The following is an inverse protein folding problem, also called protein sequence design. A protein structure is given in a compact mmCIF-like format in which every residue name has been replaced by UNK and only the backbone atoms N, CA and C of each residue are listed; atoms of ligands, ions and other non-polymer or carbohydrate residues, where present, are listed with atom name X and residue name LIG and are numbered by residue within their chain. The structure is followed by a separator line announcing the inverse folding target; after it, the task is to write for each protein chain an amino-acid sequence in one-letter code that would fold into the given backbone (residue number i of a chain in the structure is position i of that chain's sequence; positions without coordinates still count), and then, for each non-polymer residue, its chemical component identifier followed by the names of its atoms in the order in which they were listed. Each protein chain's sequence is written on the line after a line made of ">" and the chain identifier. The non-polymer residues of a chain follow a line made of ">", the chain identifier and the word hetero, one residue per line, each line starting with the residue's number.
data_IF_727291621473
#
_entry.id   IF_727291621473
#
_cell.length_a   1.000
_cell.length_b   1.000
_cell.length_c   1.000
_cell.angle_alpha   90.00
_cell.angle_beta   90.00
_cell.angle_gamma   90.00
#
_symmetry.space_group_name_H-M   'P 1'
#
loop_
_entity.id
_entity.type
_entity.pdbx_description
1 polymer ?
#
# COMPACT_ATOMS: atom_id res chain seq x y z
N UNK A 1 -0.32 6.15 29.15
CA UNK A 1 -1.33 6.79 28.56
C UNK A 1 -1.00 7.36 27.30
N UNK A 2 -1.26 6.47 26.37
CA UNK A 2 -0.87 6.92 24.79
C UNK A 2 -1.49 7.84 24.20
N UNK A 3 -1.28 9.27 24.39
CA UNK A 3 -2.05 10.51 23.65
C UNK A 3 -2.74 10.45 21.98
N UNK A 4 -3.57 11.27 21.60
CA UNK A 4 -3.91 11.49 20.39
C UNK A 4 -2.63 11.52 19.13
N UNK A 5 -1.47 11.73 19.73
CA UNK A 5 -0.39 11.97 18.79
C UNK A 5 0.12 10.25 18.85
N UNK A 6 -0.10 8.94 19.21
CA UNK A 6 -0.36 7.81 19.01
C UNK A 6 -0.90 7.21 18.08
N UNK A 7 -2.04 7.64 17.55
CA UNK A 7 -3.37 7.06 16.60
C UNK A 7 -2.49 7.50 15.18
N UNK A 8 -1.85 8.57 15.52
CA UNK A 8 -1.72 9.45 14.14
C UNK A 8 -0.39 8.76 13.59
N UNK A 9 0.46 8.79 14.91
CA UNK A 9 2.13 8.22 14.49
C UNK A 9 2.03 6.77 13.82
N UNK A 10 0.53 5.78 14.46
CA UNK A 10 0.71 4.33 13.80
C UNK A 10 0.08 4.48 12.40
N UNK A 11 -0.92 5.18 12.40
CA UNK A 11 -1.62 5.06 10.91
C UNK A 11 -0.41 5.74 9.67
N UNK A 12 0.55 6.77 10.18
CA UNK A 12 1.35 7.05 9.09
C UNK A 12 2.62 5.94 8.86
N UNK A 13 2.71 4.87 9.90
CA UNK A 13 3.79 3.86 9.93
C UNK A 13 2.91 2.63 8.82
N UNK A 14 2.04 2.86 9.44
CA UNK A 14 0.74 2.11 7.85
C UNK A 14 1.20 2.24 6.70
N UNK A 15 0.53 3.58 6.41
CA UNK A 15 0.60 4.17 4.93
C UNK A 15 2.17 4.18 5.23
N UNK A 16 3.69 3.91 5.41
CA UNK A 16 4.93 3.96 4.99
C UNK A 16 5.19 2.50 4.75
N UNK A 17 4.39 1.39 5.16
CA UNK A 17 4.62 -0.09 4.78
C UNK A 17 3.72 -0.06 3.46
N UNK A 18 2.64 0.12 3.43
CA UNK A 18 2.00 0.14 2.43
C UNK A 18 2.30 0.38 1.06
N UNK A 19 3.27 2.00 0.82
CA UNK A 19 3.64 2.67 -0.19
C UNK A 19 5.13 1.71 -0.32
N UNK A 20 5.74 0.77 0.86
CA UNK A 20 7.03 -0.04 0.21
C UNK A 20 6.10 -1.18 -0.74
N UNK A 21 5.22 -1.74 -0.01
CA UNK A 21 4.35 -2.85 -0.66
C UNK A 21 3.70 -2.20 -2.14
N UNK A 22 3.19 -1.10 -2.48
CA UNK A 22 3.32 -0.74 -3.84
C UNK A 22 4.63 -0.82 -4.50
N UNK A 23 5.60 -0.13 -3.72
CA UNK A 23 6.93 -0.18 -4.75
C UNK A 23 7.35 -1.60 -5.51
N UNK A 24 7.10 -2.86 -4.21
CA UNK A 24 7.28 -3.97 -4.34
C UNK A 24 6.32 -4.45 -5.29
N UNK A 25 5.53 -4.71 -5.51
CA UNK A 25 4.41 -4.77 -6.65
C UNK A 25 4.48 -4.37 -7.98
N UNK A 26 4.62 -3.03 -8.30
CA UNK A 26 5.17 -2.33 -8.99
C UNK A 26 6.10 -2.92 -9.96
N UNK A 27 7.26 -2.99 -8.63
CA UNK A 27 8.73 -3.75 -9.40
C UNK A 27 8.46 -4.85 -9.96
N UNK A 28 7.71 -5.84 -8.87
CA UNK A 28 7.29 -7.10 -9.39
C UNK A 28 6.98 -7.64 -10.89
N UNK A 29 5.90 -6.12 -11.22
CA UNK A 29 4.96 -6.34 -12.17
C UNK A 29 6.25 -5.81 -13.73
N UNK A 30 6.84 -5.06 -13.04
CA UNK A 30 7.93 -4.49 -14.19
C UNK A 30 9.44 -5.84 -14.54
N UNK A 31 9.94 -6.55 -13.66
CA UNK A 31 10.53 -7.39 -13.38
C UNK A 31 10.16 -8.90 -14.07
N UNK A 32 8.62 -9.15 -14.08
CA UNK A 32 8.22 -10.47 -14.38
C UNK A 32 8.06 -10.16 -16.05
N UNK A 33 8.99 -11.38 -16.59
CA UNK A 33 9.07 -11.74 -17.48
C UNK A 33 8.00 -12.35 -18.07
N UNK A 34 7.25 -12.38 -19.49
CA UNK A 34 6.00 -12.61 -20.03
C UNK A 34 6.16 -14.25 -19.11
N UNK A 35 6.48 -15.26 -19.22
CA UNK A 35 6.58 -16.43 -18.60
C UNK A 35 6.32 -16.43 -17.53
N UNK A 36 5.95 -15.47 -16.15
CA UNK A 36 5.26 -15.68 -15.34
C UNK A 36 3.45 -15.49 -15.78
N UNK A 37 2.57 -16.73 -15.40
CA UNK A 37 1.42 -17.02 -15.72
C UNK A 37 0.61 -16.11 -15.96
N UNK A 38 -0.11 -15.33 -16.68
CA UNK A 38 -1.24 -14.65 -16.71
C UNK A 38 -1.40 -14.33 -15.80
N UNK A 39 -2.30 -15.28 -14.43
CA UNK A 39 -3.12 -15.34 -13.47
C UNK A 39 -2.13 -14.71 -12.41
N UNK A 40 -0.59 -15.03 -12.48
CA UNK A 40 -0.26 -14.13 -11.32
C UNK A 40 0.32 -12.89 -11.70
N UNK A 41 0.16 -12.28 -12.83
CA UNK A 41 0.28 -10.98 -13.51
C UNK A 41 -1.26 -10.11 -13.30
N UNK A 42 -2.37 -10.74 -13.40
CA UNK A 42 -3.70 -10.47 -12.62
C UNK A 42 -3.94 -10.38 -11.37
N UNK A 43 -3.41 -11.44 -10.63
CA UNK A 43 -3.55 -11.26 -8.86
C UNK A 43 -2.49 -10.04 -8.84
N UNK A 44 -1.23 -10.13 -8.86
CA UNK A 44 -0.59 -9.13 -8.76
C UNK A 44 -0.98 -7.57 -8.95
N UNK A 45 -1.65 -7.02 -9.94
CA UNK A 45 -2.35 -5.74 -10.38
C UNK A 45 -3.51 -6.23 -9.91
N UNK A 46 -4.20 -7.04 -9.00
CA UNK A 46 -5.06 -6.52 -8.43
C UNK A 46 -4.80 -6.26 -6.84
N UNK A 47 -3.63 -7.14 -6.36
CA UNK A 47 -3.21 -6.57 -5.20
C UNK A 47 -2.30 -5.05 -5.06
N UNK A 48 -2.18 -4.39 -6.20
CA UNK A 48 -1.48 -3.17 -6.32
C UNK A 48 -2.86 -2.24 -6.29
N UNK A 49 -3.92 -2.70 -7.15
CA UNK A 49 -4.77 -1.89 -6.86
C UNK A 49 -5.78 -0.99 -5.72
N UNK A 50 -5.45 -2.59 -4.84
CA UNK A 50 -6.01 -3.09 -3.06
C UNK A 50 -5.04 -1.64 -2.68
N UNK A 51 -4.17 -2.05 -2.84
CA UNK A 51 -2.51 -0.88 -1.94
C UNK A 51 -2.38 0.28 -2.16
N UNK A 52 -3.20 0.58 -3.57
CA UNK A 52 -2.82 1.88 -3.77
C UNK A 52 -4.30 2.91 -3.22
N UNK A 53 -5.51 1.66 -3.47
CA UNK A 53 -6.60 2.40 -2.60
C UNK A 53 -6.79 2.10 -0.83
N UNK A 54 -5.94 1.41 -0.42
CA UNK A 54 -5.84 1.29 0.80
C UNK A 54 -4.71 2.87 1.48
N UNK A 55 -3.71 2.41 0.59
CA UNK A 55 -3.21 4.52 0.85
C UNK A 55 -4.01 5.78 1.28
N UNK A 56 -4.80 5.45 -0.17
CA UNK A 56 -5.23 7.10 -0.52
C UNK A 56 -6.72 7.15 0.93
N UNK A 57 -7.19 6.05 1.40
CA UNK A 57 -7.80 5.97 2.48
C UNK A 57 -7.61 6.15 4.03
N UNK A 58 -5.57 5.98 3.98
CA UNK A 58 -5.22 6.01 4.73
C UNK A 58 -4.82 7.47 5.31
N UNK A 59 -4.01 7.92 4.03
CA UNK A 59 -3.66 9.56 3.86
C UNK A 59 -5.33 10.46 4.24
N UNK A 60 -5.89 10.13 3.83
CA UNK A 60 -7.47 10.72 4.20
C UNK A 60 -7.38 10.80 5.47
N UNK A 61 -7.43 9.63 6.43
CA UNK A 61 -7.37 9.47 7.77
C UNK A 61 -6.70 9.55 8.33
N UNK A 62 -5.30 10.10 7.96
CA UNK A 62 -4.08 10.77 8.80
C UNK A 62 -4.46 12.53 8.35
N UNK A 63 -4.98 12.62 7.33
CA UNK A 63 -5.06 14.00 7.08
C UNK A 63 -6.35 14.87 8.04
N UNK A 64 -7.73 14.08 8.33
CA UNK A 64 -8.73 13.58 9.21
C UNK A 64 -8.16 14.60 10.59
N UNK A 65 -6.67 13.46 11.15
CA UNK A 65 -6.49 13.45 12.52
C UNK A 65 -5.87 15.11 12.96
N UNK A 66 -6.01 16.65 12.61
CA UNK A 66 -5.69 17.66 12.69
C UNK A 66 -6.47 17.79 14.54
#
# INVERSE_FOLDING_TARGET
>A
MRGRSWIKALRQDEARQVRARIAELERNLTVASPARGRQLQQDAGHELRNAKFRLELLEECIAAMH
#
